data_IF_143026835245
#
_entry.id   IF_143026835245
#
_cell.length_a   1.000
_cell.length_b   1.000
_cell.length_c   1.000
_cell.angle_alpha   90.00
_cell.angle_beta   90.00
_cell.angle_gamma   90.00
#
_symmetry.space_group_name_H-M   'P 1'
#
loop_
_entity.id
_entity.type
_entity.pdbx_description
1 polymer ?
#
# COMPACT_ATOMS: atom_id res chain seq x y z
N UNK A 1 61.49 49.52 -30.30
CA UNK A 1 60.13 49.03 -30.55
C UNK A 1 59.77 47.52 -30.01
N UNK A 2 58.89 47.74 -29.08
CA UNK A 2 59.08 46.52 -27.93
C UNK A 2 57.44 46.01 -28.11
N UNK A 3 57.04 45.14 -28.85
CA UNK A 3 56.05 44.38 -29.14
C UNK A 3 55.32 43.55 -27.65
N UNK A 4 54.18 44.65 -27.01
CA UNK A 4 53.44 43.85 -25.42
C UNK A 4 52.64 43.08 -26.64
N UNK A 5 52.78 41.49 -25.52
CA UNK A 5 51.56 40.23 -26.12
C UNK A 5 50.62 40.87 -25.19
N UNK A 6 49.27 40.87 -25.24
CA UNK A 6 48.27 40.90 -24.35
C UNK A 6 47.97 39.48 -24.13
N UNK A 7 48.01 39.32 -22.53
CA UNK A 7 47.47 37.85 -22.41
C UNK A 7 46.14 38.12 -21.94
N UNK A 8 45.25 37.61 -22.92
CA UNK A 8 43.60 37.21 -23.06
C UNK A 8 43.67 36.57 -21.76
N UNK A 9 43.06 36.90 -20.31
CA UNK A 9 42.67 36.05 -19.33
C UNK A 9 41.22 35.34 -19.40
N UNK A 10 41.13 34.23 -19.64
CA UNK A 10 39.71 33.85 -19.97
C UNK A 10 39.43 33.74 -18.77
N UNK A 11 38.65 34.37 -17.98
CA UNK A 11 38.01 34.05 -16.37
C UNK A 11 36.66 32.93 -17.02
N UNK A 12 36.76 31.51 -17.12
CA UNK A 12 36.06 30.62 -16.91
C UNK A 12 35.24 31.13 -15.70
N UNK A 13 34.17 32.05 -15.82
CA UNK A 13 32.70 31.53 -15.15
C UNK A 13 33.05 30.15 -15.07
N UNK A 14 33.16 29.49 -13.39
CA UNK A 14 32.53 28.29 -13.49
C UNK A 14 31.63 28.55 -13.00
N UNK A 15 30.31 28.34 -14.21
CA UNK A 15 28.67 27.82 -14.16
C UNK A 15 28.90 26.80 -12.49
N UNK A 16 28.14 27.63 -11.49
CA UNK A 16 28.68 26.85 -10.43
C UNK A 16 26.91 25.86 -10.86
N UNK A 17 27.41 24.78 -11.03
CA UNK A 17 26.29 23.44 -11.44
C UNK A 17 25.36 23.13 -9.73
N UNK A 18 24.61 24.51 -9.81
CA UNK A 18 23.93 23.97 -8.73
C UNK A 18 23.21 22.38 -9.23
N UNK A 19 23.17 21.56 -9.43
CA UNK A 19 22.83 20.27 -9.27
C UNK A 19 21.89 20.51 -8.41
N UNK A 20 20.72 21.17 -8.37
CA UNK A 20 19.49 20.94 -7.76
C UNK A 20 19.56 19.44 -6.48
N UNK A 21 20.40 18.95 -5.32
CA UNK A 21 19.87 18.32 -4.53
C UNK A 21 18.82 17.26 -4.21
N UNK A 22 17.97 17.15 -5.17
CA UNK A 22 16.88 16.28 -4.99
C UNK A 22 17.72 14.87 -4.08
N UNK A 23 17.64 14.89 -2.67
CA UNK A 23 17.75 13.62 -2.51
C UNK A 23 17.09 12.34 -1.69
N UNK A 24 17.59 11.82 -2.09
CA UNK A 24 17.46 10.22 -1.52
C UNK A 24 17.93 10.35 0.07
N UNK A 25 16.76 10.40 1.02
CA UNK A 25 16.88 10.70 2.19
C UNK A 25 17.86 8.93 2.89
N UNK A 26 18.83 9.35 3.82
CA UNK A 26 20.33 8.62 4.34
C UNK A 26 19.04 7.33 4.99
N UNK A 27 20.24 6.51 5.22
CA UNK A 27 19.48 5.12 5.57
C UNK A 27 19.16 5.17 6.72
N UNK A 28 19.16 6.25 7.70
CA UNK A 28 18.32 5.95 9.20
C UNK A 28 17.14 7.09 8.65
N UNK A 29 17.02 7.64 7.78
CA UNK A 29 16.05 8.55 7.51
C UNK A 29 15.08 7.73 7.04
N UNK A 30 15.55 6.72 6.05
CA UNK A 30 14.82 5.64 5.03
C UNK A 30 14.60 4.69 6.36
N UNK A 31 15.04 4.16 6.82
CA UNK A 31 14.00 3.35 8.13
C UNK A 31 13.53 3.78 9.04
N UNK A 32 13.21 5.38 9.53
CA UNK A 32 12.64 6.13 10.11
C UNK A 32 11.55 6.32 9.04
N UNK A 33 11.45 6.36 7.88
CA UNK A 33 10.05 6.29 7.11
C UNK A 33 9.33 4.92 7.03
N UNK A 34 9.96 3.87 7.08
CA UNK A 34 9.72 2.87 6.59
C UNK A 34 9.08 2.80 8.25
N UNK A 35 9.50 2.94 9.00
CA UNK A 35 8.89 2.49 10.13
C UNK A 35 7.67 3.35 11.04
N UNK A 36 7.75 4.68 10.35
CA UNK A 36 6.15 5.20 10.72
C UNK A 36 5.27 4.54 9.90
N UNK A 37 5.36 4.20 8.71
CA UNK A 37 4.43 3.48 8.08
C UNK A 37 3.68 2.04 8.68
N UNK A 38 4.63 1.55 8.71
CA UNK A 38 4.64 0.31 9.29
C UNK A 38 3.78 0.46 10.92
N UNK A 39 4.32 1.36 11.90
CA UNK A 39 3.47 1.68 12.87
C UNK A 39 1.86 2.05 12.72
N UNK A 40 1.55 2.73 11.74
CA UNK A 40 0.61 3.15 11.14
C UNK A 40 0.00 1.72 11.20
N UNK A 41 0.50 1.10 9.95
CA UNK A 41 -0.08 -0.64 9.04
C UNK A 41 -0.81 -1.27 10.45
N UNK A 42 0.63 -1.60 11.50
CA UNK A 42 -0.06 -2.30 12.20
C UNK A 42 -1.08 -1.60 13.54
N UNK A 43 -1.22 -0.57 14.00
CA UNK A 43 -2.14 0.10 14.34
C UNK A 43 -3.69 -0.24 13.48
N UNK A 44 -3.52 -0.07 12.29
CA UNK A 44 -4.96 -0.44 11.73
C UNK A 44 -4.76 -1.32 11.66
N UNK A 45 -3.97 -2.76 11.41
CA UNK A 45 -4.18 -4.03 11.04
C UNK A 45 -4.65 -4.69 12.64
N UNK A 46 -4.33 -4.02 13.69
CA UNK A 46 -4.54 -5.04 15.02
C UNK A 46 -5.86 -3.94 15.77
N UNK A 47 -6.37 -3.29 14.48
CA UNK A 47 -7.64 -2.36 15.06
C UNK A 47 -8.72 -3.31 15.64
N UNK A 48 -9.23 -4.01 16.87
CA UNK A 48 -9.81 -4.55 16.99
C UNK A 48 -11.18 -4.04 17.83
N UNK A 49 -12.02 -3.49 16.95
CA UNK A 49 -13.55 -3.38 17.41
C UNK A 49 -14.62 -4.45 17.64
N UNK A 50 -15.58 -4.32 18.14
CA UNK A 50 -16.61 -4.98 18.94
C UNK A 50 -17.14 -5.47 17.63
N UNK A 51 -16.73 -4.58 16.42
CA UNK A 51 -17.06 -5.30 14.65
C UNK A 51 -16.28 -5.75 13.86
N UNK A 52 -14.85 -6.34 14.44
CA UNK A 52 -14.09 -7.14 14.04
C UNK A 52 -13.41 -6.25 12.63
N UNK A 53 -13.14 -5.71 12.77
CA UNK A 53 -12.33 -3.93 11.68
C UNK A 53 -11.15 -4.44 11.38
N UNK A 54 -10.70 -5.29 12.07
CA UNK A 54 -8.64 -5.72 11.97
C UNK A 54 -8.71 -6.02 10.49
N UNK A 55 -7.18 -5.67 9.95
CA UNK A 55 -6.27 -5.98 8.79
C UNK A 55 -5.87 -7.28 8.37
N UNK A 56 -6.55 -8.53 8.00
CA UNK A 56 -6.06 -9.55 8.11
C UNK A 56 -5.03 -10.02 6.83
N UNK A 57 -4.54 -8.86 6.07
CA UNK A 57 -3.88 -9.12 5.07
C UNK A 57 -2.47 -7.79 4.99
N UNK A 58 -2.49 -6.98 6.02
CA UNK A 58 -2.09 -6.27 5.89
C UNK A 58 -0.54 -6.58 5.23
N UNK A 59 0.14 -5.68 4.12
CA UNK A 59 1.69 -6.30 3.67
C UNK A 59 2.50 -5.13 4.84
N UNK A 60 3.52 -5.94 5.34
CA UNK A 60 4.90 -5.10 6.05
C UNK A 60 5.62 -4.45 4.75
N UNK A 61 5.94 -2.84 5.15
CA UNK A 61 6.20 -2.07 3.82
C UNK A 61 8.03 -2.25 4.01
N UNK A 62 8.83 -2.43 2.87
CA UNK A 62 10.24 -2.22 3.00
C UNK A 62 10.43 -0.84 1.93
N UNK A 63 11.87 -0.21 2.18
CA UNK A 63 11.96 0.67 1.33
C UNK A 63 12.45 0.53 -0.05
N UNK A 64 12.66 0.85 -0.90
CA UNK A 64 12.90 0.75 -2.56
C UNK A 64 13.71 1.99 -3.23
N UNK A 65 14.60 1.42 -3.76
CA UNK A 65 15.55 2.02 -4.23
C UNK A 65 14.69 2.93 -5.62
N UNK A 66 13.91 2.00 -6.68
CA UNK A 66 13.70 2.50 -7.29
C UNK A 66 12.62 3.53 -7.60
N UNK A 67 11.51 2.95 -6.38
CA UNK A 67 10.61 4.01 -5.96
C UNK A 67 11.03 4.93 -5.55
N UNK A 68 12.63 5.39 -5.03
CA UNK A 68 13.38 6.56 -4.84
C UNK A 68 13.52 7.14 -5.56
N UNK A 69 14.22 6.99 -6.72
CA UNK A 69 14.36 7.49 -7.93
C UNK A 69 13.41 8.26 -8.75
N UNK A 70 12.73 6.86 -8.81
CA UNK A 70 11.09 8.27 -9.24
C UNK A 70 10.74 8.97 -8.50
N UNK A 71 10.54 8.80 -6.58
CA UNK A 71 10.03 9.95 -6.25
C UNK A 71 10.97 11.10 -6.46
N UNK A 72 12.14 11.20 -6.73
CA UNK A 72 13.41 12.25 -7.34
C UNK A 72 12.96 12.62 -8.63
N UNK A 73 12.23 12.29 -9.71
CA UNK A 73 11.69 12.74 -10.62
C UNK A 73 10.35 14.11 -10.43
N UNK A 74 9.60 13.33 -9.43
CA UNK A 74 8.78 14.19 -9.11
C UNK A 74 8.59 15.29 -8.10
N UNK A 75 9.53 14.99 -7.78
CA UNK A 75 10.14 16.18 -6.77
C UNK A 75 10.45 17.52 -7.15
N UNK A 76 10.21 17.79 -8.38
CA UNK A 76 10.44 19.04 -8.84
C UNK A 76 9.53 20.18 -8.17
N UNK A 77 10.25 21.52 -7.99
CA UNK A 77 9.12 22.61 -7.14
C UNK A 77 8.63 23.06 -8.63
N UNK A 78 8.39 22.74 -9.89
CA UNK A 78 7.33 23.68 -10.54
C UNK A 78 6.13 23.11 -10.31
N UNK A 79 5.79 21.93 -9.42
CA UNK A 79 4.35 21.52 -8.98
C UNK A 79 3.72 22.30 -7.54
N UNK A 80 4.74 22.95 -6.77
CA UNK A 80 4.30 23.33 -5.69
C UNK A 80 3.32 24.33 -5.66
N UNK A 81 3.10 25.23 -6.56
CA UNK A 81 2.11 26.18 -6.38
C UNK A 81 1.06 25.83 -7.17
N UNK A 82 0.92 24.49 -7.81
CA UNK A 82 -0.73 23.88 -8.10
C UNK A 82 -1.06 22.99 -6.65
N UNK A 83 0.06 22.32 -6.06
CA UNK A 83 0.23 21.81 -4.29
C UNK A 83 -0.79 22.70 -3.47
N UNK A 84 -0.04 24.03 -3.16
CA UNK A 84 0.11 25.00 -2.21
C UNK A 84 -1.45 25.90 -2.23
N UNK A 85 -1.83 26.03 -4.47
CA UNK A 85 -3.43 26.43 -4.84
C UNK A 85 -4.44 25.62 -4.32
N UNK A 86 -4.33 24.29 -4.21
CA UNK A 86 -5.62 22.87 -3.60
C UNK A 86 -5.55 23.53 -1.89
N UNK A 87 -5.39 24.44 -1.41
CA UNK A 87 -5.80 24.51 0.02
C UNK A 87 -6.36 25.48 0.26
N UNK A 88 -7.98 25.42 0.01
CA UNK A 88 -8.61 26.82 1.51
C UNK A 88 -9.95 26.00 1.15
N UNK A 89 -10.80 24.55 0.58
CA UNK A 89 -12.19 24.46 1.36
C UNK A 89 -11.54 23.52 2.30
N UNK A 90 -12.31 23.44 3.54
CA UNK A 90 -12.47 23.14 4.61
C UNK A 90 -11.38 22.06 5.22
N UNK A 91 -10.97 22.60 6.37
CA UNK A 91 -10.70 21.68 7.70
C UNK A 91 -9.42 20.60 7.82
N UNK A 92 -8.53 20.63 6.41
CA UNK A 92 -7.63 19.87 6.16
C UNK A 92 -6.52 20.37 4.84
N UNK A 93 -5.35 19.44 5.14
CA UNK A 93 -4.18 20.15 4.00
C UNK A 93 -4.12 19.37 2.61
N UNK A 94 -3.50 20.12 1.97
CA UNK A 94 -3.50 19.49 0.35
C UNK A 94 -3.23 18.31 0.52
N UNK A 95 -4.11 17.16 0.27
CA UNK A 95 -3.68 15.70 -0.37
C UNK A 95 -3.87 16.13 -1.53
N UNK A 96 -3.08 16.10 -2.69
CA UNK A 96 -3.71 16.25 -4.16
C UNK A 96 -3.69 15.58 -4.84
N UNK A 97 -4.04 14.49 -4.16
CA UNK A 97 -4.47 13.01 -4.64
C UNK A 97 -5.45 12.82 -5.50
N UNK A 98 -6.37 13.70 -5.26
CA UNK A 98 -7.94 13.86 -6.01
C UNK A 98 -7.84 13.76 -7.73
N UNK A 99 -6.96 14.36 -8.01
CA UNK A 99 -6.00 14.76 -9.40
C UNK A 99 -5.59 13.38 -10.12
N UNK A 100 -4.73 12.84 -8.92
CA UNK A 100 -3.86 11.68 -8.95
C UNK A 100 -4.29 10.45 -9.35
N UNK A 101 -5.56 10.34 -9.45
CA UNK A 101 -6.45 9.13 -9.60
C UNK A 101 -6.65 9.15 -11.16
N UNK A 102 -6.46 10.24 -12.03
CA UNK A 102 -6.94 9.48 -13.66
C UNK A 102 -5.35 10.07 -14.43
N UNK A 103 -4.46 9.97 -13.90
CA UNK A 103 -3.29 9.56 -14.18
C UNK A 103 -2.66 8.28 -14.28
N UNK A 104 -2.28 7.68 -15.56
CA UNK A 104 -2.15 6.33 -15.57
C UNK A 104 -0.95 5.76 -15.20
N UNK A 105 -1.05 5.57 -14.02
CA UNK A 105 0.30 5.37 -13.13
C UNK A 105 0.02 4.51 -12.09
N UNK A 106 1.17 3.07 -12.52
CA UNK A 106 1.16 1.61 -11.74
C UNK A 106 1.23 2.17 -10.09
N UNK A 107 1.98 3.39 -9.85
CA UNK A 107 2.36 3.61 -8.66
C UNK A 107 1.47 4.61 -7.65
N UNK A 108 1.48 4.34 -6.50
CA UNK A 108 0.82 5.30 -5.91
C UNK A 108 1.88 6.76 -5.49
N UNK A 109 1.62 7.55 -4.92
CA UNK A 109 2.18 8.73 -4.40
C UNK A 109 1.11 9.85 -3.25
N UNK A 110 2.24 10.16 -2.77
CA UNK A 110 1.82 11.09 -1.72
C UNK A 110 2.34 11.98 -1.48
N UNK A 111 2.22 13.59 -1.52
CA UNK A 111 3.49 14.30 -1.50
C UNK A 111 2.87 15.48 -0.44
N UNK A 112 3.94 16.49 0.18
CA UNK A 112 3.47 17.44 1.44
C UNK A 112 4.67 18.52 0.96
N UNK A 113 4.07 20.00 1.19
CA UNK A 113 4.72 21.08 1.12
C UNK A 113 4.75 21.54 2.19
N UNK A 114 6.18 22.02 3.27
CA UNK A 114 6.36 22.51 4.18
C UNK A 114 7.50 23.67 4.34
N UNK A 115 7.19 24.87 4.92
CA UNK A 115 8.18 25.46 5.40
C UNK A 115 8.93 24.98 6.54
N UNK A 116 8.36 24.45 7.53
CA UNK A 116 9.30 24.42 8.96
C UNK A 116 9.31 22.56 9.33
N UNK A 117 7.91 22.10 8.53
CA UNK A 117 8.21 20.45 9.33
C UNK A 117 9.61 20.05 9.02
N UNK A 118 10.06 18.77 9.81
CA UNK A 118 10.45 17.52 9.52
C UNK A 118 9.38 16.52 8.22
N UNK A 119 10.45 15.79 8.17
CA UNK A 119 10.35 14.85 6.99
C UNK A 119 8.90 13.73 8.25
N UNK A 120 9.32 13.51 9.42
CA UNK A 120 8.45 12.68 10.30
C UNK A 120 7.08 13.35 10.26
N UNK A 121 6.99 14.73 10.72
CA UNK A 121 6.20 15.55 10.75
C UNK A 121 5.17 15.82 9.21
N UNK A 122 5.88 15.74 8.31
CA UNK A 122 5.03 15.54 7.01
C UNK A 122 4.19 14.43 6.52
N UNK A 123 5.16 13.43 7.16
CA UNK A 123 4.72 12.10 6.87
C UNK A 123 3.26 12.24 7.72
N UNK A 124 3.31 12.32 9.39
CA UNK A 124 2.20 12.43 10.25
C UNK A 124 0.83 13.28 9.75
N UNK A 125 1.25 14.27 8.93
CA UNK A 125 0.08 15.29 8.15
C UNK A 125 -0.25 14.17 7.08
N UNK A 126 -0.12 13.45 6.60
CA UNK A 126 -0.77 11.96 5.48
C UNK A 126 -1.47 11.32 6.56
N UNK A 127 -0.75 11.03 7.33
CA UNK A 127 -1.79 10.13 9.13
C UNK A 127 -2.73 10.63 9.71
N UNK A 128 -2.80 12.29 9.69
CA UNK A 128 -4.06 12.50 10.10
C UNK A 128 -5.58 12.48 9.51
N UNK A 129 -5.50 11.77 8.50
CA UNK A 129 -6.80 11.75 7.99
C UNK A 129 -7.67 10.38 8.72
N UNK A 130 -6.36 9.28 9.74
CA UNK A 130 -7.50 8.68 10.43
C UNK A 130 -8.21 9.19 11.17
N UNK A 131 -8.42 10.67 11.68
CA UNK A 131 -9.50 11.16 12.37
C UNK A 131 -10.70 11.61 11.85
N UNK A 132 -10.93 11.58 10.21
CA UNK A 132 -11.80 11.86 9.52
C UNK A 132 -12.35 10.24 8.95
N UNK A 133 -11.74 9.36 9.16
CA UNK A 133 -11.60 7.57 8.12
C UNK A 133 -12.54 7.06 8.99
N UNK A 134 -14.02 6.62 8.65
CA UNK A 134 -14.70 5.47 8.97
C UNK A 134 -14.23 4.39 8.40
N UNK A 135 -13.81 3.13 9.40
CA UNK A 135 -13.21 2.11 9.07
C UNK A 135 -14.14 1.21 8.87
N UNK A 136 -15.47 1.08 8.76
CA UNK A 136 -16.58 0.10 8.41
C UNK A 136 -16.92 0.65 7.51
N UNK A 137 -17.23 1.40 6.58
CA UNK A 137 -17.19 1.77 5.37
C UNK A 137 -16.05 2.77 4.25
N UNK A 138 -15.02 1.82 4.60
CA UNK A 138 -14.22 2.73 4.00
C UNK A 138 -13.60 3.87 3.68
N UNK A 139 -14.52 4.98 4.17
CA UNK A 139 -15.06 6.42 3.75
C UNK A 139 -14.44 7.57 4.70
N UNK A 140 -14.27 8.66 3.92
CA UNK A 140 -13.68 9.86 4.56
C UNK A 140 -14.94 10.47 5.29
N UNK A 141 -14.89 11.19 5.73
CA UNK A 141 -16.18 12.20 6.34
C UNK A 141 -16.45 13.31 4.80
N UNK A 142 -17.12 13.95 4.77
CA UNK A 142 -17.51 14.88 3.97
C UNK A 142 -16.48 16.30 4.06
N UNK A 143 -16.23 16.63 2.75
CA UNK A 143 -15.36 17.67 2.82
C UNK A 143 -13.57 17.56 3.55
N UNK A 144 -13.27 16.12 3.97
CA UNK A 144 -12.72 15.78 4.30
C UNK A 144 -11.51 14.93 3.10
N UNK A 145 -10.25 14.77 3.14
CA UNK A 145 -9.52 14.21 2.06
C UNK A 145 -8.52 13.08 2.96
N UNK A 146 -9.33 11.51 2.81
CA UNK A 146 -8.35 10.61 3.28
C UNK A 146 -7.45 9.89 2.47
N UNK A 147 -7.03 10.71 1.17
CA UNK A 147 -6.39 9.90 -0.11
C UNK A 147 -5.27 9.54 0.46
N UNK A 148 -4.28 9.87 1.14
CA UNK A 148 -2.79 10.26 1.58
C UNK A 148 -3.05 9.06 2.71
N UNK A 149 -3.78 8.94 3.69
CA UNK A 149 -4.14 8.46 4.62
C UNK A 149 -4.15 6.57 4.10
N UNK A 150 -5.26 6.60 3.21
CA UNK A 150 -5.50 5.50 2.57
C UNK A 150 -4.84 4.59 1.91
N UNK A 151 -3.80 5.62 0.86
CA UNK A 151 -2.78 5.39 0.71
C UNK A 151 -1.56 4.60 1.67
N UNK A 152 -1.40 5.45 2.22
CA UNK A 152 -0.39 4.67 3.76
C UNK A 152 -0.73 3.23 4.20
N UNK A 153 -2.14 2.99 4.33
CA UNK A 153 -2.48 2.01 4.75
C UNK A 153 -3.27 1.18 3.82
N UNK A 154 -2.97 0.83 2.68
CA UNK A 154 -3.37 0.17 1.13
C UNK A 154 -2.43 -1.24 1.93
N UNK A 155 -3.28 -2.48 1.97
CA UNK A 155 -2.19 -3.46 2.23
C UNK A 155 -1.86 -4.16 1.19
N UNK A 156 -2.08 -4.18 0.37
CA UNK A 156 -1.22 -4.77 -0.90
C UNK A 156 0.18 -3.96 -1.45
N UNK A 157 -0.08 -2.73 -0.65
CA UNK A 157 1.27 -1.54 -1.49
C UNK A 157 2.00 -2.55 -0.45
N UNK A 158 3.55 -2.51 -0.38
CA UNK A 158 4.53 -3.20 -0.21
C UNK A 158 5.82 -2.66 0.28
N UNK A 159 6.07 -1.96 -0.40
CA UNK A 159 7.54 -0.65 -0.70
C UNK A 159 6.99 0.58 -0.89
N UNK A 160 8.05 1.28 -0.42
CA UNK A 160 7.83 2.94 -0.60
C UNK A 160 9.09 3.55 -0.79
N UNK A 161 9.39 4.41 -1.60
CA UNK A 161 10.69 5.13 -1.49
C UNK A 161 10.15 6.84 -1.70
N UNK A 162 10.95 7.57 -1.41
CA UNK A 162 11.04 8.68 -1.15
C UNK A 162 12.19 9.90 -1.52
N UNK A 163 11.97 10.77 -2.04
CA UNK A 163 12.69 11.88 -2.06
C UNK A 163 12.12 13.48 -1.33
N UNK A 164 13.27 14.46 -0.80
CA UNK A 164 13.42 15.35 0.02
C UNK A 164 13.88 16.51 -1.04
N UNK A 165 12.97 17.40 -1.95
CA UNK A 165 13.44 18.68 -2.27
C UNK A 165 13.39 19.89 -1.56
N UNK A 166 14.53 20.33 -0.73
CA UNK A 166 14.44 21.52 0.59
C UNK A 166 14.59 23.05 -0.14
N UNK A 167 14.95 23.12 -1.55
CA UNK A 167 14.84 24.19 -1.98
C UNK A 167 13.64 24.97 -2.96
N UNK A 168 12.60 24.37 -2.64
CA UNK A 168 11.52 24.97 -3.21
C UNK A 168 11.15 26.53 -3.06
N UNK A 169 10.76 26.87 -3.58
CA UNK A 169 9.69 28.43 -3.23
C UNK A 169 8.23 28.84 -3.68
N UNK A 170 7.58 29.09 -2.46
CA UNK A 170 6.42 28.84 -2.50
C UNK A 170 5.93 30.80 -2.19
N UNK A 171 5.24 31.03 -2.76
CA UNK A 171 4.90 32.90 -2.29
C UNK A 171 6.12 33.78 -1.83
N UNK A 172 7.32 33.51 -2.14
CA UNK A 172 8.58 34.08 -1.98
C UNK A 172 9.27 33.00 -0.71
N UNK A 173 8.70 32.20 0.01
CA UNK A 173 9.34 31.79 1.68
C UNK A 173 9.74 30.57 0.24
N UNK A 174 10.92 29.99 1.40
CA UNK A 174 11.42 28.60 1.08
C UNK A 174 10.70 27.51 1.33
N UNK A 175 10.41 26.67 1.12
CA UNK A 175 9.53 25.39 1.41
C UNK A 175 10.52 23.92 1.18
N UNK A 176 9.68 22.99 1.83
CA UNK A 176 10.33 21.83 1.44
C UNK A 176 9.44 21.16 1.03
N UNK A 177 9.42 20.36 -0.42
CA UNK A 177 8.86 19.26 -1.10
C UNK A 177 8.92 17.74 -0.75
N UNK A 178 8.19 17.22 -0.13
CA UNK A 178 7.78 15.64 0.17
C UNK A 178 7.29 15.05 -1.10
N UNK A 179 7.96 14.19 -1.37
CA UNK A 179 7.24 12.83 -1.80
C UNK A 179 7.73 11.11 -1.70
N UNK A 180 6.74 10.45 -1.87
CA UNK A 180 6.30 9.44 -1.61
C UNK A 180 6.21 8.49 -2.54
N UNK A 181 6.57 7.68 -3.21
CA UNK A 181 6.10 6.59 -3.89
C UNK A 181 5.59 5.72 -3.48
N UNK A 182 4.92 4.59 -4.01
CA UNK A 182 4.20 3.64 -3.21
C UNK A 182 4.43 2.62 -4.55
N UNK A 183 4.84 1.02 -4.42
CA UNK A 183 4.53 -0.19 -5.53
C UNK A 183 3.13 -0.38 -6.09
N UNK A 184 2.76 0.05 -5.33
CA UNK A 184 0.76 -0.26 -5.73
C UNK A 184 -0.20 0.82 -5.38
N UNK A 185 -0.75 1.88 -6.21
CA UNK A 185 -1.74 3.22 -6.17
C UNK A 185 -3.00 2.68 -5.40
N UNK A 186 -3.64 3.28 -4.31
CA UNK A 186 -4.83 3.38 -4.09
C UNK A 186 -5.89 3.69 -5.04
N UNK A 187 -6.51 3.19 -5.29
CA UNK A 187 -8.39 2.98 -5.98
C UNK A 187 -9.19 3.25 -5.11
N UNK A 188 -10.17 4.06 -5.73
CA UNK A 188 -11.70 4.16 -4.65
C UNK A 188 -12.10 2.84 -5.32
N UNK A 189 -11.97 2.19 -6.30
CA UNK A 189 -12.43 0.74 -7.12
C UNK A 189 -12.25 -0.73 -6.11
N UNK A 190 -10.99 -0.17 -5.04
CA UNK A 190 -10.75 -1.80 -4.92
C UNK A 190 -10.37 -1.66 -2.98
N UNK A 191 -10.66 -2.33 -2.46
CA UNK A 191 -10.71 -2.42 -1.06
C UNK A 191 -9.05 -2.42 -0.63
N UNK A 192 -9.14 -1.32 0.60
CA UNK A 192 -7.83 -1.04 1.70
C UNK A 192 -7.21 -2.42 1.54
N UNK A 193 -7.73 -3.05 2.58
CA UNK A 193 -7.42 -3.94 2.89
C UNK A 193 -8.68 -5.27 3.33
N UNK A 194 -8.43 -6.32 3.54
CA UNK A 194 -9.57 -7.50 3.52
C UNK A 194 -9.91 -7.47 5.20
N UNK A 195 -11.00 -7.61 5.75
CA UNK A 195 -11.04 -7.45 7.25
C UNK A 195 -11.34 -8.62 7.56
N UNK A 196 -10.88 -8.96 9.11
CA UNK A 196 -10.48 -10.09 9.59
C UNK A 196 -9.47 -10.49 11.03
N UNK A 197 -8.81 -11.17 11.31
CA UNK A 197 -7.76 -11.54 12.43
C UNK A 197 -6.70 -11.12 11.81
N UNK A 198 -5.95 -10.16 12.37
CA UNK A 198 -4.35 -9.98 11.75
C UNK A 198 -3.70 -11.33 11.26
N UNK A 199 -3.28 -10.94 10.31
CA UNK A 199 -2.19 -11.95 9.34
C UNK A 199 -3.03 -13.36 8.88
N UNK A 200 -4.40 -13.34 9.23
CA UNK A 200 -5.22 -14.59 8.88
C UNK A 200 -5.06 -15.11 7.54
N UNK A 201 -5.19 -13.48 6.69
CA UNK A 201 -4.91 -13.84 5.50
C UNK A 201 -3.57 -13.11 4.30
N UNK A 202 -2.65 -13.11 5.08
CA UNK A 202 -1.56 -13.44 4.16
C UNK A 202 -1.32 -14.21 3.29
N UNK A 203 -1.28 -13.42 2.50
CA UNK A 203 -1.27 -14.38 0.41
C UNK A 203 0.38 -14.52 -0.02
N UNK A 204 0.50 -15.45 -0.89
CA UNK A 204 1.92 -15.77 -1.11
C UNK A 204 2.15 -14.47 -2.03
N UNK A 205 3.31 -14.12 -2.21
CA UNK A 205 4.76 -14.52 -1.45
C UNK A 205 4.78 -14.24 0.06
N UNK A 206 4.13 -13.51 0.76
CA UNK A 206 3.67 -13.43 2.33
C UNK A 206 3.04 -14.27 3.19
N UNK A 207 3.37 -15.35 3.01
CA UNK A 207 2.83 -16.36 4.14
C UNK A 207 3.19 -16.11 6.08
N UNK A 208 3.85 -15.98 6.44
CA UNK A 208 3.97 -15.29 7.81
C UNK A 208 3.79 -13.91 8.07
N UNK A 209 3.68 -13.75 9.59
CA UNK A 209 3.09 -12.78 10.54
C UNK A 209 4.64 -12.12 11.13
N UNK A 210 4.81 -10.70 10.87
CA UNK A 210 5.24 -10.34 12.01
C UNK A 210 4.82 -9.22 12.90
N UNK A 211 4.63 -9.14 13.89
CA UNK A 211 3.47 -7.69 14.87
C UNK A 211 2.88 -7.50 14.05
N UNK A 212 1.74 -8.32 13.54
CA UNK A 212 0.25 -8.12 12.44
C UNK A 212 0.45 -7.56 11.47
N UNK A 213 1.25 -8.02 11.13
CA UNK A 213 1.99 -7.16 9.10
C UNK A 213 2.42 -8.50 8.55
N UNK A 214 2.32 -8.90 7.20
CA UNK A 214 2.42 -9.94 6.91
C UNK A 214 3.80 -10.23 6.30
N UNK A 215 4.72 -11.04 5.74
CA UNK A 215 5.88 -10.66 5.30
C UNK A 215 6.38 -12.23 4.91
N UNK A 216 6.98 -12.04 3.49
CA UNK A 216 7.32 -13.31 3.09
C UNK A 216 8.58 -14.37 3.70
N UNK A 217 8.72 -14.04 4.70
CA UNK A 217 9.97 -14.62 5.63
C UNK A 217 10.15 -13.98 6.61
N UNK A 218 11.19 -15.08 7.35
CA UNK A 218 11.23 -14.34 9.18
C UNK A 218 12.16 -14.05 9.50
N UNK A 219 13.28 -13.92 8.32
CA UNK A 219 14.40 -13.44 8.47
C UNK A 219 14.84 -12.20 8.77
N UNK A 220 15.56 -12.23 9.92
CA UNK A 220 15.90 -10.88 10.57
C UNK A 220 14.85 -10.00 11.43
N UNK A 221 14.28 -11.14 12.13
CA UNK A 221 13.30 -10.83 13.08
C UNK A 221 14.00 -10.89 14.50
N UNK A 222 14.92 -9.81 15.26
CA UNK A 222 15.40 -10.02 16.32
C UNK A 222 14.66 -10.38 17.59
N UNK A 223 13.22 -10.27 17.53
CA UNK A 223 12.19 -10.27 18.26
C UNK A 223 11.91 -11.68 18.88
N UNK A 224 11.65 -12.52 18.08
CA UNK A 224 11.39 -13.67 18.04
C UNK A 224 9.48 -13.59 17.78
N UNK A 225 8.99 -12.69 17.58
CA UNK A 225 7.84 -12.68 16.79
C UNK A 225 7.40 -12.53 15.69
N UNK A 226 7.98 -13.37 14.65
CA UNK A 226 7.87 -14.00 13.27
C UNK A 226 7.21 -15.34 13.51
N UNK A 227 5.88 -15.71 12.84
CA UNK A 227 5.22 -16.86 13.16
C UNK A 227 4.34 -17.17 12.09
N UNK A 228 4.13 -18.21 11.83
CA UNK A 228 3.12 -18.48 10.83
C UNK A 228 1.64 -18.80 11.91
N UNK A 229 1.14 -18.27 11.33
CA UNK A 229 -0.90 -18.19 12.14
C UNK A 229 -1.43 -18.97 11.45
N UNK A 230 -1.26 -19.70 10.48
CA UNK A 230 -1.89 -20.69 9.88
C UNK A 230 -2.09 -22.03 10.40
N UNK A 231 -3.30 -23.05 10.76
CA UNK A 231 -3.14 -24.32 10.95
C UNK A 231 -3.64 -24.84 9.51
N UNK A 232 -4.43 -24.73 8.79
CA UNK A 232 -4.56 -25.33 7.81
C UNK A 232 -5.81 -26.47 7.96
N UNK A 233 -6.63 -26.32 9.25
CA UNK A 233 -7.33 -27.21 9.75
C UNK A 233 -8.29 -26.32 10.88
N UNK A 234 -9.82 -26.50 9.77
CA UNK A 234 -10.72 -25.70 10.22
C UNK A 234 -12.16 -27.03 10.39
N UNK A 235 -12.52 -27.24 11.72
CA UNK A 235 -13.25 -28.41 11.82
C UNK A 235 -14.67 -28.28 11.10
N UNK A 236 -14.79 -29.03 10.31
CA UNK A 236 -16.54 -28.84 9.84
C UNK A 236 -16.08 -27.58 8.56
N UNK A 237 -14.87 -27.43 7.84
CA UNK A 237 -14.84 -26.34 6.73
C UNK A 237 -13.96 -26.35 6.21
N UNK A 238 -12.62 -26.86 6.49
CA UNK A 238 -11.80 -26.76 5.59
C UNK A 238 -10.76 -27.81 6.31
N UNK A 239 -9.65 -28.47 5.68
CA UNK A 239 -8.27 -29.17 5.73
C UNK A 239 -7.65 -29.37 4.94
N UNK A 240 -5.70 -29.32 4.96
CA UNK A 240 -4.97 -29.06 4.39
C UNK A 240 -3.59 -29.26 4.74
N UNK A 241 -2.62 -29.56 4.02
CA UNK A 241 -1.43 -29.62 4.94
C UNK A 241 -0.25 -28.33 4.68
N UNK A 242 -0.06 -27.76 5.85
CA UNK A 242 0.97 -26.72 5.85
C UNK A 242 2.02 -27.08 5.67
N UNK A 243 2.17 -26.06 4.58
CA UNK A 243 4.04 -25.91 4.67
C UNK A 243 4.78 -24.80 5.37
N UNK A 244 5.26 -25.51 6.40
CA UNK A 244 5.93 -24.55 7.79
C UNK A 244 6.56 -23.47 6.83
N UNK A 245 7.58 -23.85 5.94
CA UNK A 245 8.51 -23.03 5.54
C UNK A 245 8.19 -21.56 4.22
N UNK A 246 6.95 -21.69 3.90
CA UNK A 246 6.38 -21.01 3.51
C UNK A 246 5.08 -20.41 3.94
N UNK A 247 4.38 -21.14 4.93
CA UNK A 247 3.72 -20.80 5.64
C UNK A 247 2.35 -20.49 4.69
N UNK A 248 2.18 -21.88 4.03
CA UNK A 248 0.90 -21.97 2.99
C UNK A 248 0.20 -23.39 3.17
N UNK A 249 -1.03 -23.12 3.09
CA UNK A 249 -1.72 -24.14 3.09
C UNK A 249 -2.06 -25.19 1.45
N UNK A 250 -1.67 -26.24 1.64
CA UNK A 250 -2.22 -27.13 0.36
C UNK A 250 -3.98 -27.72 0.84
N UNK A 251 -4.90 -27.24 0.62
CA UNK A 251 -6.09 -27.37 0.89
C UNK A 251 -6.39 -29.18 0.36
N UNK A 252 -6.49 -29.88 1.28
CA UNK A 252 -7.28 -31.51 1.15
C UNK A 252 -9.16 -31.27 0.57
N UNK A 253 -9.29 -29.92 1.57
CA UNK A 253 -10.87 -29.55 0.69
C UNK A 253 -11.05 -28.62 2.05
N UNK A 254 -12.02 -27.52 1.41
CA UNK A 254 -12.41 -25.97 1.65
C UNK A 254 -11.47 -25.59 1.01
N UNK A 255 -11.73 -24.09 1.23
CA UNK A 255 -11.23 -22.99 0.43
C UNK A 255 -10.55 -22.05 1.30
N UNK A 256 -9.81 -21.25 0.99
CA UNK A 256 -8.94 -20.10 0.97
C UNK A 256 -7.41 -20.41 1.39
N UNK A 257 -7.08 -19.32 1.66
CA UNK A 257 -5.52 -19.51 2.43
C UNK A 257 -5.02 -19.91 3.70
N UNK A 258 -5.68 -20.49 4.37
CA UNK A 258 -5.45 -21.88 5.43
C UNK A 258 -6.74 -22.50 5.54
N UNK A 259 -7.50 -22.64 4.70
CA UNK A 259 -8.61 -23.66 4.37
C UNK A 259 -9.98 -23.36 5.73
N UNK A 260 -9.85 -22.15 5.60
CA UNK A 260 -10.88 -21.44 6.44
C UNK A 260 -12.28 -21.41 5.88
N UNK A 261 -12.49 -21.43 4.80
CA UNK A 261 -13.36 -21.02 4.17
C UNK A 261 -14.38 -22.16 3.34
N UNK A 262 -15.58 -22.44 4.00
CA UNK A 262 -16.61 -23.19 3.55
C UNK A 262 -16.45 -23.61 1.95
N UNK A 263 -16.33 -24.90 1.56
CA UNK A 263 -16.66 -25.15 0.05
C UNK A 263 -18.05 -25.10 -0.17
N UNK A 264 -18.74 -23.96 -0.52
CA UNK A 264 -20.17 -24.23 -0.96
C UNK A 264 -20.37 -23.20 -1.76
N UNK A 265 -21.26 -23.24 -2.63
CA UNK A 265 -22.32 -22.23 -3.53
C UNK A 265 -22.54 -21.23 -2.75
N UNK A 266 -22.07 -19.53 -2.83
CA UNK A 266 -22.85 -18.92 -2.13
C UNK A 266 -24.70 -18.61 -2.52
N UNK A 267 -24.87 -17.74 -2.06
CA UNK A 267 -26.52 -17.71 -2.04
C UNK A 267 -26.53 -16.16 -2.35
N UNK A 268 -26.17 -15.95 -3.72
CA UNK A 268 -26.55 -14.36 -4.07
C UNK A 268 -28.42 -13.97 -4.22
N UNK A 269 -29.41 -14.98 -4.24
CA UNK A 269 -30.94 -14.32 -4.87
C UNK A 269 -31.69 -15.47 -3.70
N UNK A 270 -32.53 -14.60 -2.89
CA UNK A 270 -33.19 -15.51 -2.04
C UNK A 270 -34.22 -16.44 -3.03
N UNK A 271 -34.50 -16.22 -4.29
CA UNK A 271 -35.69 -17.37 -4.52
C UNK A 271 -34.71 -17.84 -6.21
N UNK A 272 -33.73 -17.85 -6.20
CA UNK A 272 -32.91 -18.05 -7.65
C UNK A 272 -31.94 -18.66 -7.37
N UNK A 273 -31.44 -19.69 -7.87
CA UNK A 273 -30.22 -20.66 -7.81
C UNK A 273 -29.23 -20.37 -8.96
N UNK A 274 -28.47 -19.16 -9.19
CA UNK A 274 -27.61 -19.22 -10.52
C UNK A 274 -26.68 -20.56 -10.52
N UNK A 275 -26.32 -20.66 -9.42
CA UNK A 275 -25.26 -22.47 -9.58
C UNK A 275 -25.74 -23.71 -10.13
N UNK A 276 -26.92 -24.09 -9.35
CA UNK A 276 -28.03 -25.11 -10.16
C UNK A 276 -28.47 -25.24 -11.51
N UNK A 277 -28.27 -23.92 -11.90
CA UNK A 277 -28.49 -23.69 -13.68
C UNK A 277 -27.76 -24.00 -14.39
N UNK A 278 -26.05 -23.78 -13.61
CA UNK A 278 -24.82 -24.17 -14.43
C UNK A 278 -24.02 -25.37 -14.11
N UNK A 279 -24.55 -26.38 -12.92
CA UNK A 279 -24.49 -27.25 -12.36
C UNK A 279 -24.73 -28.62 -13.63
N UNK A 280 -23.46 -28.57 -14.26
CA UNK A 280 -23.44 -29.78 -15.57
C UNK A 280 -22.49 -30.00 -15.92
N UNK A 281 -22.27 -30.94 -16.57
CA UNK A 281 -20.81 -31.74 -17.16
C UNK A 281 -19.89 -30.61 -17.97
N UNK A 282 -21.07 -30.24 -18.85
CA UNK A 282 -20.72 -29.28 -19.80
C UNK A 282 -20.24 -27.63 -19.43
N UNK A 283 -20.62 -27.68 -18.38
CA UNK A 283 -20.65 -25.76 -18.27
C UNK A 283 -19.27 -26.03 -16.94
N UNK A 284 -18.75 -27.17 -16.63
CA UNK A 284 -17.61 -27.58 -15.92
C UNK A 284 -16.26 -27.40 -16.65
N UNK A 285 -16.75 -27.54 -18.39
CA UNK A 285 -15.30 -27.15 -19.20
C UNK A 285 -15.56 -26.54 -20.00
N UNK A 286 -17.11 -25.71 -20.52
CA UNK A 286 -16.77 -24.63 -20.95
C UNK A 286 -16.93 -23.20 -20.26
N UNK A 287 -17.50 -23.44 -19.00
CA UNK A 287 -17.80 -22.42 -18.08
C UNK A 287 -16.76 -21.92 -17.14
N UNK A 288 -15.44 -22.55 -17.18
CA UNK A 288 -14.81 -23.34 -16.42
C UNK A 288 -14.54 -21.45 -15.38
N UNK A 289 -14.66 -20.41 -15.55
CA UNK A 289 -14.09 -18.90 -14.96
C UNK A 289 -15.47 -18.54 -14.07
N UNK A 290 -16.49 -18.88 -14.50
CA UNK A 290 -17.97 -18.58 -14.03
C UNK A 290 -17.91 -20.04 -13.13
N UNK A 291 -17.68 -20.78 -12.96
CA UNK A 291 -17.60 -21.94 -12.23
C UNK A 291 -17.20 -21.82 -11.00
N UNK A 292 -15.66 -21.17 -11.29
CA UNK A 292 -14.58 -20.75 -9.91
C UNK A 292 -14.90 -19.75 -9.52
N UNK A 293 -15.65 -18.56 -10.20
CA UNK A 293 -15.98 -17.03 -9.44
C UNK A 293 -17.54 -17.27 -8.86
N UNK A 294 -18.62 -18.10 -9.09
CA UNK A 294 -19.43 -17.93 -8.54
C UNK A 294 -20.22 -19.19 -8.30
N UNK A 295 -19.14 -20.74 -8.46
CA UNK A 295 -20.19 -22.01 -8.23
C UNK A 295 -18.62 -22.66 -7.99
N UNK A 296 -18.33 -22.55 -6.96
CA UNK A 296 -16.72 -23.00 -6.79
C UNK A 296 -17.29 -24.30 -6.52
N UNK A 297 -18.30 -24.80 -6.14
CA UNK A 297 -18.25 -26.60 -5.20
C UNK A 297 -19.15 -27.37 -6.46
N UNK A 298 -19.61 -26.81 -7.61
CA UNK A 298 -20.03 -27.59 -8.58
C UNK A 298 -18.58 -28.43 -9.34
N UNK A 299 -17.74 -28.04 -9.84
CA UNK A 299 -16.99 -28.49 -10.32
C UNK A 299 -15.09 -29.15 -9.32
N UNK A 300 -14.51 -30.09 -9.65
CA UNK A 300 -13.56 -30.78 -9.06
C UNK A 300 -12.53 -29.56 -8.78
N UNK A 301 -12.08 -29.06 -9.83
CA UNK A 301 -11.36 -27.67 -9.50
C UNK A 301 -11.49 -26.32 -8.90
N UNK A 302 -12.99 -26.32 -8.62
CA UNK A 302 -13.60 -25.27 -7.73
C UNK A 302 -12.65 -25.30 -6.32
N UNK A 303 -13.69 -25.94 -5.77
CA UNK A 303 -13.22 -26.60 -4.35
C UNK A 303 -13.40 -27.82 -3.89
N UNK A 304 -13.30 -28.33 -3.01
CA UNK A 304 -13.62 -29.81 -2.58
C UNK A 304 -14.35 -29.62 -1.32
N UNK A 305 -15.81 -30.76 -1.22
CA UNK A 305 -16.88 -30.18 -0.35
C UNK A 305 -15.37 -31.63 0.75
N UNK A 306 -16.42 -30.96 2.73
CA UNK A 306 -15.98 -32.42 3.22
C UNK A 306 -16.26 -33.52 2.71
N UNK A 307 -15.29 -34.49 3.27
CA UNK A 307 -15.59 -35.93 3.44
C UNK A 307 -16.37 -36.03 4.15
#
# INVERSE_FOLDING_TARGET
MTRYIAFIICIAYAVSDVSSALYVPDAQIRQMIVNAHNALRRKVATRWTDKGLAASNMRKMSWDAELADEAVTQATCDRVEDISGMSWAVGGHPSVAFFDDLEDRAHGKNVAVSQHRNILQMIEEWSAGEGHFDYEYHTCEPDYACTAFKQMILANASRVGCSLNPYCELDGESVKLLVCMYDEKFSIFFDLYIVGPPCSKCQSPTGFCEDALCVSSCHGSSSGECSCQKTCHHPGVGEGVLDAHTCMCDCTYGLGIDCQDLCENPQYYVNYDYCADINNPESCETDQTFQLEFCPANCDYGCRPAP
#
